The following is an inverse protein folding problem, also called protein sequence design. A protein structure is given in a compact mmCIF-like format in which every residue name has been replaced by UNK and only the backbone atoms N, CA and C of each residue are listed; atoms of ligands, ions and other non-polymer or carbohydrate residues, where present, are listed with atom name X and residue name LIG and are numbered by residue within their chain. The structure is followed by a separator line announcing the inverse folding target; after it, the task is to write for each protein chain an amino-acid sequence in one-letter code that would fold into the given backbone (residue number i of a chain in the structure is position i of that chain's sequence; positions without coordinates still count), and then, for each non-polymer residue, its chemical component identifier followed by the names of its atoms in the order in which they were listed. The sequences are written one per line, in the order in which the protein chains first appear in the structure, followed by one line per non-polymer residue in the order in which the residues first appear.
data_IF_187630098273
#
_entry.id   IF_187630098273
#
_cell.length_a   1.000
_cell.length_b   1.000
_cell.length_c   1.000
_cell.angle_alpha   90.00
_cell.angle_beta   90.00
_cell.angle_gamma   90.00
#
_symmetry.space_group_name_H-M   'P 1'
#
loop_
_entity.id
_entity.type
_entity.pdbx_description
1 polymer ?
#
# COMPACT_ATOMS: atom_id res chain seq x y z
N UNK A 1 -27.10 -5.90 22.00
CA UNK A 1 -25.55 -5.12 22.61
C UNK A 1 -24.37 -6.73 21.71
N UNK A 2 -23.72 -6.07 20.85
CA UNK A 2 -22.63 -7.05 20.58
C UNK A 2 -21.72 -6.54 21.33
N UNK A 3 -20.99 -7.74 21.83
CA UNK A 3 -19.59 -7.54 23.27
C UNK A 3 -18.71 -6.94 22.24
N UNK A 4 -17.92 -5.70 23.09
CA UNK A 4 -17.20 -4.83 22.35
C UNK A 4 -15.91 -5.56 22.18
N UNK A 5 -15.49 -5.83 21.26
CA UNK A 5 -14.11 -6.28 21.33
C UNK A 5 -13.13 -5.21 21.60
N UNK A 6 -12.27 -5.73 22.54
CA UNK A 6 -11.42 -4.86 23.02
C UNK A 6 -9.70 -5.39 22.15
N UNK A 7 -8.88 -4.99 22.08
CA UNK A 7 -7.76 -5.58 21.29
C UNK A 7 -7.08 -6.25 23.26
N UNK A 8 -7.21 -7.29 23.69
CA UNK A 8 -7.02 -7.05 24.75
C UNK A 8 -5.15 -6.55 25.52
N UNK A 9 -5.37 -5.76 26.39
CA UNK A 9 -3.71 -5.48 27.30
C UNK A 9 -3.23 -4.92 26.48
N UNK A 10 -3.65 -3.58 25.67
CA UNK A 10 -2.62 -2.95 24.46
C UNK A 10 -2.00 -3.43 23.05
N UNK A 11 -2.96 -4.68 22.74
CA UNK A 11 -2.55 -4.91 21.39
C UNK A 11 -3.64 -3.67 20.71
N UNK A 12 -2.75 -3.43 19.60
CA UNK A 12 -2.76 -2.22 18.48
C UNK A 12 -3.18 -2.57 17.57
N UNK A 13 -4.97 -2.07 17.14
CA UNK A 13 -5.52 -2.46 16.31
C UNK A 13 -4.94 -2.30 14.68
N UNK A 14 -4.43 -2.81 13.83
CA UNK A 14 -3.90 -2.68 12.39
C UNK A 14 -4.94 -2.02 11.45
N UNK A 15 -4.73 -0.72 10.89
CA UNK A 15 -4.89 0.28 9.99
C UNK A 15 -4.74 -0.24 8.84
N UNK A 16 -5.86 -0.28 7.48
CA UNK A 16 -5.17 0.31 6.14
C UNK A 16 -5.85 0.97 5.47
N UNK A 17 -5.35 2.04 5.07
CA UNK A 17 -6.10 3.12 4.13
C UNK A 17 -5.63 2.38 2.86
N UNK A 18 -6.80 2.39 1.74
CA UNK A 18 -7.21 1.83 0.78
C UNK A 18 -7.52 3.20 -0.43
N UNK A 19 -6.09 4.45 -0.36
CA UNK A 19 -6.17 5.39 -1.01
C UNK A 19 -5.04 5.90 -1.04
N UNK A 20 -4.23 6.97 -2.02
CA UNK A 20 -3.28 7.52 -2.45
C UNK A 20 -3.28 8.75 -1.47
N UNK A 21 -4.31 9.47 -1.37
CA UNK A 21 -4.42 10.71 -1.09
C UNK A 21 -3.79 11.12 0.27
N UNK A 22 -2.42 12.00 0.14
CA UNK A 22 -1.84 12.59 1.32
C UNK A 22 -2.78 13.24 2.52
N UNK A 23 -3.84 13.92 1.87
CA UNK A 23 -4.34 14.99 2.95
C UNK A 23 -5.60 13.32 4.40
N UNK A 24 -5.49 12.34 3.54
CA UNK A 24 -6.39 11.62 3.93
C UNK A 24 -5.20 10.77 5.17
N UNK A 25 -4.16 10.05 4.44
CA UNK A 25 -3.36 9.62 5.77
C UNK A 25 -2.83 11.19 6.74
N UNK A 26 -2.70 11.88 6.15
CA UNK A 26 -2.50 12.78 7.11
C UNK A 26 -3.36 13.28 8.53
N UNK A 27 -4.45 12.96 8.07
CA UNK A 27 -5.78 13.17 9.23
C UNK A 27 -5.39 11.85 10.09
N UNK A 28 -5.31 10.68 9.47
CA UNK A 28 -5.33 9.75 10.52
C UNK A 28 -4.10 9.43 11.24
N UNK A 29 -2.82 10.04 10.78
CA UNK A 29 -1.75 10.17 11.33
C UNK A 29 -1.75 11.12 13.29
N UNK A 30 -2.65 12.76 12.44
CA UNK A 30 -2.69 13.32 13.67
C UNK A 30 -3.32 13.13 14.44
N UNK A 31 -4.60 12.11 13.91
CA UNK A 31 -5.49 11.75 14.85
C UNK A 31 -4.63 10.25 15.63
N UNK A 32 -3.57 9.99 15.81
CA UNK A 32 -3.06 8.96 16.08
C UNK A 32 -3.30 7.66 15.32
N UNK A 33 -3.08 7.67 14.65
CA UNK A 33 -3.45 6.29 13.64
C UNK A 33 -2.49 6.10 13.16
N UNK A 34 -1.76 5.03 12.87
CA UNK A 34 -0.55 4.75 11.63
C UNK A 34 -1.09 3.76 10.61
N UNK A 35 -1.79 4.17 9.78
CA UNK A 35 -2.44 3.54 8.61
C UNK A 35 -1.20 3.18 7.33
N UNK A 36 -1.44 1.91 7.62
CA UNK A 36 -0.26 1.09 6.38
C UNK A 36 -1.60 1.42 5.15
N UNK A 37 -0.60 1.83 4.24
CA UNK A 37 -1.40 2.69 2.79
C UNK A 37 -1.62 1.81 1.54
N UNK A 38 -2.66 0.95 0.75
CA UNK A 38 -2.73 0.13 -0.11
C UNK A 38 -3.80 0.92 -1.24
N UNK A 39 -3.09 1.24 -2.26
CA UNK A 39 -2.82 2.13 -3.51
C UNK A 39 -3.90 1.00 -4.54
N UNK A 40 -5.49 1.53 -4.38
CA UNK A 40 -6.59 1.35 -5.54
C UNK A 40 -6.43 1.83 -6.84
N UNK A 41 -6.52 0.82 -7.39
CA UNK A 41 -6.67 0.94 -8.47
C UNK A 41 -8.10 0.84 -9.52
N UNK A 42 -9.32 1.04 -8.25
CA UNK A 42 -9.94 0.69 -9.09
C UNK A 42 -10.76 1.51 -10.07
N UNK A 43 -11.15 1.05 -11.59
CA UNK A 43 -11.98 1.76 -12.99
C UNK A 43 -13.39 1.84 -12.08
N UNK A 44 -13.08 3.79 -11.82
CA UNK A 44 -14.49 4.10 -11.27
C UNK A 44 -15.50 4.51 -12.33
N UNK A 45 -15.15 4.52 -13.29
CA UNK A 45 -16.37 4.65 -14.05
C UNK A 45 -17.25 3.21 -14.27
N UNK A 46 -16.93 2.30 -14.58
CA UNK A 46 -16.97 0.79 -14.44
C UNK A 46 -17.68 -0.01 -13.68
N UNK A 47 -17.16 0.59 -12.61
CA UNK A 47 -17.61 0.10 -10.56
C UNK A 47 -19.23 1.18 -10.69
N UNK A 48 -19.36 2.34 -11.14
CA UNK A 48 -20.59 3.15 -11.02
C UNK A 48 -21.34 2.34 -11.99
N UNK A 49 -21.15 2.40 -13.29
CA UNK A 49 -22.14 1.51 -14.23
C UNK A 49 -22.53 0.47 -13.95
N UNK A 50 -21.89 -0.62 -13.41
CA UNK A 50 -22.35 -2.32 -12.83
C UNK A 50 -23.13 -1.79 -11.62
N UNK A 51 -22.88 -0.65 -10.65
CA UNK A 51 -23.88 -0.34 -9.27
C UNK A 51 -25.07 0.06 -10.13
N UNK A 52 -24.98 0.91 -10.83
CA UNK A 52 -26.54 1.53 -11.74
C UNK A 52 -27.21 0.87 -12.22
N UNK A 53 -26.59 -0.57 -13.10
CA UNK A 53 -26.71 -1.60 -13.73
C UNK A 53 -27.74 -2.42 -12.56
N UNK A 54 -26.81 -2.96 -11.58
CA UNK A 54 -27.46 -3.59 -10.40
C UNK A 54 -29.23 -3.04 -10.18
N UNK A 55 -28.80 -1.95 -10.28
CA UNK A 55 -29.81 -0.74 -9.58
C UNK A 55 -31.25 -0.76 -10.59
N UNK A 56 -30.82 -0.98 -12.17
CA UNK A 56 -32.04 -1.05 -13.18
C UNK A 56 -31.99 0.74 -13.68
N UNK A 57 -30.35 1.36 -13.17
CA UNK A 57 -30.43 2.76 -13.42
C UNK A 57 -29.43 3.17 -14.62
N UNK A 58 -29.40 4.33 -14.93
CA UNK A 58 -28.24 4.64 -15.92
C UNK A 58 -26.87 5.06 -14.48
N UNK A 59 -25.77 5.16 -15.00
CA UNK A 59 -24.57 5.80 -14.44
C UNK A 59 -24.85 7.09 -13.76
N UNK A 60 -25.64 8.09 -14.40
CA UNK A 60 -25.76 9.63 -14.73
C UNK A 60 -26.28 9.67 -13.84
N UNK A 61 -27.44 8.60 -13.26
CA UNK A 61 -29.08 8.86 -12.44
C UNK A 61 -28.60 8.34 -10.65
N UNK A 62 -27.13 7.75 -11.03
CA UNK A 62 -27.10 7.33 -9.67
C UNK A 62 -26.42 9.13 -8.68
N UNK A 63 -27.35 9.18 -7.31
CA UNK A 63 -27.45 10.40 -6.25
C UNK A 63 -26.15 10.11 -6.17
N UNK A 64 -25.08 11.54 -5.85
CA UNK A 64 -23.87 11.86 -5.52
C UNK A 64 -23.30 10.93 -4.26
N UNK A 65 -24.20 10.59 -2.83
CA UNK A 65 -24.10 10.00 -1.74
C UNK A 65 -24.06 8.37 -2.75
N UNK A 66 -24.67 7.69 -3.52
CA UNK A 66 -24.48 6.31 -4.36
C UNK A 66 -23.21 6.35 -4.97
N UNK A 67 -22.80 7.82 -5.59
CA UNK A 67 -21.50 7.79 -5.96
C UNK A 67 -20.26 7.41 -5.31
N UNK A 68 -20.16 8.18 -4.01
CA UNK A 68 -19.18 8.35 -3.48
C UNK A 68 -19.07 6.83 -2.55
N UNK A 69 -20.71 6.34 -2.33
CA UNK A 69 -20.73 5.07 -1.78
C UNK A 69 -19.95 3.97 -2.19
N UNK A 70 -20.48 3.73 -3.29
CA UNK A 70 -20.05 2.71 -4.38
C UNK A 70 -18.17 2.74 -4.51
N UNK A 71 -17.68 4.11 -5.03
CA UNK A 71 -16.39 3.86 -4.96
C UNK A 71 -15.73 3.36 -3.76
N UNK A 72 -16.41 4.63 -2.81
CA UNK A 72 -15.02 3.95 -1.55
C UNK A 72 -15.51 2.50 -1.06
N UNK A 73 -16.85 1.86 -1.53
CA UNK A 73 -16.50 0.21 -1.34
C UNK A 73 -15.71 -0.88 -2.30
N UNK A 74 -15.78 -0.08 -3.58
CA UNK A 74 -14.80 -0.89 -4.62
C UNK A 74 -13.58 -0.34 -4.14
N UNK A 75 -13.17 0.41 -3.94
CA UNK A 75 -11.51 0.87 -3.22
C UNK A 75 -11.20 0.02 -2.20
N UNK A 76 -12.06 -0.28 -1.04
CA UNK A 76 -11.88 -1.62 -0.25
C UNK A 76 -12.10 -2.63 -0.81
N UNK A 77 -12.58 -3.13 -1.37
CA UNK A 77 -13.15 -4.61 -1.72
C UNK A 77 -11.88 -5.53 -2.66
N UNK A 78 -11.60 -3.92 -3.53
CA UNK A 78 -10.01 -4.57 -4.50
C UNK A 78 -9.01 -4.92 -3.28
N UNK A 79 -8.52 -4.01 -2.16
CA UNK A 79 -7.64 -3.78 -1.14
C UNK A 79 -7.99 -5.40 -0.55
N UNK A 80 -9.12 -5.66 -0.04
CA UNK A 80 -9.94 -7.17 0.74
C UNK A 80 -9.63 -8.28 0.01
N UNK A 81 -10.11 -7.67 -1.91
CA UNK A 81 -9.61 -9.35 -2.50
C UNK A 81 -8.30 -9.69 -2.52
N UNK A 82 -6.88 -8.27 -2.64
CA UNK A 82 -6.03 -9.05 -2.71
C UNK A 82 -5.20 -9.83 -1.26
N UNK A 83 -6.20 -9.38 0.19
CA UNK A 83 -5.58 -9.39 1.75
C UNK A 83 -5.86 -11.21 1.47
N UNK A 84 -7.30 -11.69 0.90
CA UNK A 84 -7.69 -13.10 0.51
C UNK A 84 -6.93 -13.58 -0.41
N UNK A 85 -6.48 -13.32 -1.99
CA UNK A 85 -5.46 -13.56 -2.45
C UNK A 85 -4.22 -13.98 -1.73
N UNK A 86 -3.32 -13.22 -0.80
CA UNK A 86 -2.78 -13.48 0.20
C UNK A 86 -2.71 -14.79 1.39
N UNK A 87 -4.06 -14.37 1.85
CA UNK A 87 -4.36 -15.96 2.47
C UNK A 87 -4.45 -17.08 1.70
N UNK A 88 -4.70 -17.50 0.57
CA UNK A 88 -4.84 -18.43 -0.03
C UNK A 88 -3.18 -18.37 -0.62
N UNK A 89 -2.72 -18.06 -1.25
CA UNK A 89 -0.90 -17.87 -0.98
C UNK A 89 -0.73 -19.10 0.06
N UNK A 90 -1.00 -18.16 1.03
CA UNK A 90 -0.21 -18.44 2.30
C UNK A 90 -0.53 -20.19 3.06
N UNK A 91 -2.02 -20.85 2.31
CA UNK A 91 -2.45 -22.19 2.71
C UNK A 91 -1.64 -22.82 1.56
N UNK A 92 -1.12 -22.36 0.77
CA UNK A 92 -0.75 -23.43 -0.61
C UNK A 92 0.67 -23.47 -0.78
N UNK A 93 1.56 -22.63 0.39
CA UNK A 93 2.46 -22.19 0.74
C UNK A 93 3.67 -24.00 0.49
N UNK A 94 4.60 -24.33 0.05
CA UNK A 94 5.00 -25.58 -0.48
C UNK A 94 6.96 -25.18 0.04
N UNK A 95 7.41 -26.17 -0.18
CA UNK A 95 8.95 -26.23 1.08
C UNK A 95 9.46 -25.46 1.93
N UNK A 96 10.26 -25.29 1.91
CA UNK A 96 11.20 -25.01 3.74
C UNK A 96 11.48 -23.24 3.52
N UNK A 97 11.35 -22.80 4.26
CA UNK A 97 11.99 -21.42 4.96
C UNK A 97 13.45 -22.18 5.27
N UNK A 98 14.72 -21.70 4.82
CA UNK A 98 15.98 -21.54 5.17
C UNK A 98 16.03 -20.45 5.88
N UNK A 99 16.48 -20.65 6.91
CA UNK A 99 17.07 -19.22 7.65
C UNK A 99 18.78 -19.83 7.87
N UNK A 100 19.68 -18.29 7.08
CA UNK A 100 20.94 -18.40 7.80
C UNK A 100 21.25 -17.57 8.26
N UNK A 101 22.70 -17.38 8.96
CA UNK A 101 23.21 -16.05 10.05
C UNK A 101 24.52 -15.69 9.56
N UNK A 102 24.54 -14.94 8.49
CA UNK A 102 25.81 -14.67 7.77
C UNK A 102 26.75 -13.82 9.10
N UNK A 103 26.72 -13.32 10.30
CA UNK A 103 27.23 -12.84 11.25
C UNK A 103 28.11 -14.34 11.86
N UNK A 104 27.23 -15.31 12.16
CA UNK A 104 27.98 -16.38 12.86
C UNK A 104 29.22 -17.02 12.52
N UNK A 105 29.61 -16.51 11.32
CA UNK A 105 30.86 -17.30 10.59
C UNK A 105 30.42 -18.30 9.40
N UNK A 106 28.84 -18.52 9.74
CA UNK A 106 28.68 -19.74 8.80
C UNK A 106 28.06 -19.26 7.99
N UNK A 107 28.32 -18.23 6.78
CA UNK A 107 27.12 -17.69 6.38
C UNK A 107 26.79 -18.43 5.01
N UNK A 108 27.55 -19.23 4.69
CA UNK A 108 26.92 -21.18 3.74
C UNK A 108 26.23 -21.81 4.44
N UNK A 109 26.10 -22.11 5.62
CA UNK A 109 25.39 -23.12 5.86
C UNK A 109 23.78 -22.96 6.73
N UNK A 110 22.65 -23.20 6.78
CA UNK A 110 21.59 -23.15 7.54
C UNK A 110 21.61 -22.72 8.57
N UNK A 111 21.33 -22.00 9.70
CA UNK A 111 20.98 -22.20 10.55
C UNK A 111 20.03 -22.98 11.20
N UNK A 112 18.78 -22.89 10.57
CA UNK A 112 17.60 -23.08 10.74
C UNK A 112 16.74 -23.67 9.25
N UNK A 113 16.67 -24.57 9.31
CA UNK A 113 15.37 -25.10 7.77
C UNK A 113 14.19 -25.53 8.59
N UNK A 114 13.04 -25.14 8.52
CA UNK A 114 11.70 -25.38 8.44
C UNK A 114 10.68 -25.50 7.59
N UNK A 115 9.93 -26.71 7.80
CA UNK A 115 8.74 -26.22 6.57
C UNK A 115 7.87 -25.49 6.53
N UNK A 116 7.56 -24.29 5.10
CA UNK A 116 7.59 -23.37 5.20
C UNK A 116 5.86 -23.06 5.74
N UNK A 117 4.90 -24.29 5.64
CA UNK A 117 3.46 -24.40 6.22
C UNK A 117 3.77 -23.79 8.01
N UNK A 118 4.89 -24.45 8.41
CA UNK A 118 4.76 -24.64 9.67
C UNK A 118 5.67 -23.06 10.59
N UNK A 119 6.74 -22.13 9.21
CA UNK A 119 6.82 -20.59 9.31
C UNK A 119 5.71 -19.86 9.37
N UNK A 120 4.83 -20.28 8.62
CA UNK A 120 3.51 -19.23 7.92
C UNK A 120 2.67 -19.26 9.44
N UNK A 121 2.29 -20.29 9.51
CA UNK A 121 2.02 -20.48 10.99
C UNK A 121 2.22 -19.90 12.62
N UNK A 122 3.46 -19.70 12.21
CA UNK A 122 3.66 -19.20 13.54
C UNK A 122 4.37 -17.81 13.33
N UNK A 123 4.17 -17.38 12.18
CA UNK A 123 4.16 -15.69 11.94
C UNK A 123 2.75 -14.88 12.48
N UNK A 124 2.68 -13.85 12.68
CA UNK A 124 1.57 -12.99 13.02
C UNK A 124 1.64 -12.05 11.82
N UNK A 125 0.51 -12.14 10.59
CA UNK A 125 -0.03 -11.06 9.60
C UNK A 125 -1.04 -10.14 10.12
N UNK A 126 -1.39 -9.25 9.14
CA UNK A 126 -2.63 -8.59 8.90
C UNK A 126 -3.73 -9.50 8.36
N UNK A 127 -2.78 -10.58 7.10
CA UNK A 127 -4.14 -11.13 6.47
C UNK A 127 -4.70 -11.91 7.45
N UNK A 128 -4.09 -12.60 8.40
CA UNK A 128 -4.98 -13.56 8.93
C UNK A 128 -5.08 -13.33 10.87
N UNK A 129 -5.11 -11.87 10.93
CA UNK A 129 -4.64 -11.32 12.44
C UNK A 129 -6.48 -11.83 12.93
N UNK A 130 -6.58 -11.43 14.37
CA UNK A 130 -7.72 -12.12 15.14
C UNK A 130 -8.54 -10.68 15.53
N UNK A 131 -8.27 -9.37 15.43
CA UNK A 131 -9.00 -8.68 15.74
C UNK A 131 -8.29 -7.22 14.41
N UNK A 132 -9.40 -6.65 13.81
CA UNK A 132 -8.63 -5.54 12.48
C UNK A 132 -7.92 -6.90 11.29
N UNK A 133 -6.86 -6.42 10.39
CA UNK A 133 -6.75 -5.08 10.39
C UNK A 133 -8.33 -4.35 9.63
N UNK A 134 -8.53 -2.86 10.27
CA UNK A 134 -9.74 -1.85 9.53
C UNK A 134 -9.33 -1.70 8.63
N UNK A 135 -9.69 -1.95 7.60
CA UNK A 135 -9.46 -1.97 6.16
C UNK A 135 -10.47 -0.16 5.52
N UNK A 136 -10.21 0.56 5.08
CA UNK A 136 -10.97 1.61 5.07
C UNK A 136 -10.54 2.26 3.72
N UNK A 137 -11.73 2.12 2.67
CA UNK A 137 -12.10 2.29 1.62
C UNK A 137 -12.92 4.44 1.45
N UNK A 138 -12.13 5.20 0.78
CA UNK A 138 -12.58 6.35 0.86
C UNK A 138 -12.75 7.59 -0.69
N UNK A 139 -14.18 8.01 -0.81
CA UNK A 139 -14.34 9.05 -2.13
C UNK A 139 -14.68 9.98 -2.02
N UNK A 140 -14.70 11.33 -2.78
CA UNK A 140 -15.15 12.52 -2.58
C UNK A 140 -15.71 13.33 -3.38
N UNK A 141 -16.65 13.93 -3.75
CA UNK A 141 -17.07 14.76 -4.45
C UNK A 141 -17.29 15.48 -4.53
N UNK A 142 -16.98 16.94 -4.81
CA UNK A 142 -17.54 18.56 -4.65
C UNK A 142 -18.73 18.36 -5.66
N UNK A 143 -19.63 19.47 -4.87
CA UNK A 143 -20.58 19.64 -5.87
C UNK A 143 -20.99 21.17 -5.77
N UNK A 144 -21.34 22.15 -6.88
CA UNK A 144 -21.95 23.39 -6.82
C UNK A 144 -22.87 23.42 -7.82
N UNK A 145 -24.23 23.79 -6.95
CA UNK A 145 -25.88 23.98 -7.38
C UNK A 145 -25.86 22.65 -8.28
N UNK A 146 -25.55 21.51 -7.68
CA UNK A 146 -26.02 19.95 -8.17
C UNK A 146 -25.12 19.44 -9.60
N UNK A 147 -24.19 20.16 -9.61
CA UNK A 147 -22.95 20.21 -10.99
C UNK A 147 -21.61 19.31 -9.79
N UNK A 148 -21.30 18.33 -10.40
CA UNK A 148 -19.89 17.69 -9.98
C UNK A 148 -19.02 18.36 -10.49
N UNK A 149 -18.00 19.17 -9.34
CA UNK A 149 -16.98 19.53 -10.00
C UNK A 149 -15.63 18.82 -9.19
N UNK A 150 -15.17 18.04 -10.14
CA UNK A 150 -13.37 16.90 -10.43
C UNK A 150 -12.73 17.74 -10.01
N UNK A 151 -11.50 16.77 -10.41
CA UNK A 151 -9.82 17.43 -10.64
C UNK A 151 -9.69 18.46 -11.70
N UNK A 152 -9.28 19.28 -12.23
CA UNK A 152 -9.65 20.38 -13.59
C UNK A 152 -8.31 19.63 -14.18
N UNK A 153 -6.88 19.39 -13.42
CA UNK A 153 -5.81 19.34 -14.82
C UNK A 153 -5.52 20.26 -15.44
N UNK A 154 -6.52 21.08 -15.98
CA UNK A 154 -6.01 22.53 -16.66
C UNK A 154 -6.34 23.70 -16.76
N UNK A 155 -5.04 24.23 -16.46
CA UNK A 155 -5.54 26.07 -16.07
C UNK A 155 -6.34 26.64 -16.17
N UNK A 156 -7.18 26.40 -17.88
CA UNK A 156 -8.32 27.23 -18.63
C UNK A 156 -9.72 26.27 -17.50
N UNK A 157 -9.84 25.07 -17.13
CA UNK A 157 -11.01 24.48 -15.97
C UNK A 157 -10.56 24.62 -15.17
N UNK A 158 -9.78 24.97 -14.18
CA UNK A 158 -9.98 25.42 -12.80
C UNK A 158 -9.26 27.04 -12.60
N UNK A 159 -9.62 27.87 -13.99
CA UNK A 159 -10.20 29.37 -13.70
C UNK A 159 -12.11 29.31 -13.97
N UNK A 160 -11.95 28.31 -14.77
CA UNK A 160 -13.72 28.58 -15.29
C UNK A 160 -14.26 28.15 -13.83
N UNK A 161 -13.67 27.24 -12.68
CA UNK A 161 -14.61 26.77 -11.55
C UNK A 161 -13.97 27.26 -10.20
N UNK A 162 -13.10 28.23 -10.29
CA UNK A 162 -12.79 29.25 -9.31
C UNK A 162 -13.55 30.50 -9.63
N UNK A 163 -13.98 31.12 -11.06
CA UNK A 163 -14.79 31.98 -11.35
C UNK A 163 -16.42 31.81 -10.71
N UNK A 164 -16.77 30.60 -11.01
CA UNK A 164 -18.02 29.90 -10.71
C UNK A 164 -18.35 29.19 -8.85
N UNK A 165 -17.13 29.09 -8.59
CA UNK A 165 -17.61 29.42 -6.46
C UNK A 165 -17.61 30.26 -6.19
N UNK A 166 -16.78 31.52 -6.93
CA UNK A 166 -16.48 33.18 -5.91
C UNK A 166 -17.93 33.21 -5.39
N UNK A 167 -18.01 33.58 -4.17
CA UNK A 167 -19.25 34.42 -3.56
C UNK A 167 -20.22 32.92 -3.53
N UNK A 168 -19.75 31.99 -3.85
CA UNK A 168 -21.27 31.06 -3.46
C UNK A 168 -21.02 29.80 -2.78
N UNK A 169 -21.59 29.01 -2.09
CA UNK A 169 -21.30 28.23 -1.32
C UNK A 169 -21.53 26.93 -2.19
N UNK A 170 -20.78 25.57 -2.30
CA UNK A 170 -20.32 24.48 -2.62
C UNK A 170 -20.68 23.37 -1.47
N UNK A 171 -21.43 22.23 -1.83
CA UNK A 171 -21.19 20.75 -1.42
C UNK A 171 -20.13 19.35 -1.35
N UNK A 172 -19.46 19.54 -0.51
CA UNK A 172 -18.21 18.22 -0.50
C UNK A 172 -19.03 17.06 0.27
N UNK A 173 -19.59 16.00 -0.67
CA UNK A 173 -19.91 14.45 -0.20
C UNK A 173 -18.77 13.89 -0.17
N UNK A 174 -18.16 13.11 0.83
CA UNK A 174 -17.67 11.92 1.21
C UNK A 174 -18.06 10.46 2.05
N UNK A 175 -17.73 9.56 1.12
CA UNK A 175 -18.39 8.18 1.34
C UNK A 175 -17.14 7.07 1.86
N UNK A 176 -17.31 7.01 3.22
CA UNK A 176 -16.54 5.58 3.82
C UNK A 176 -17.01 4.31 3.67
N UNK A 177 -16.32 3.18 3.67
CA UNK A 177 -16.55 2.20 3.42
C UNK A 177 -15.42 1.34 4.67
N UNK A 178 -15.72 0.98 6.17
CA UNK A 178 -14.96 0.45 6.65
C UNK A 178 -15.20 -1.24 6.84
N UNK A 179 -13.93 -2.15 6.78
CA UNK A 179 -14.07 -3.61 6.71
C UNK A 179 -13.31 -4.09 7.85
N UNK A 180 -14.04 -4.55 8.91
CA UNK A 180 -12.98 -5.32 9.96
C UNK A 180 -12.72 -7.10 9.30
N UNK A 181 -11.45 -7.21 8.59
CA UNK A 181 -10.99 -8.06 7.62
C UNK A 181 -10.87 -9.39 8.77
N UNK A 182 -11.27 -9.25 9.77
CA UNK A 182 -10.79 -10.34 10.69
C UNK A 182 -12.40 -11.47 10.36
N UNK A 183 -13.51 -10.10 10.77
CA UNK A 183 -15.32 -10.97 10.73
C UNK A 183 -15.37 -10.98 9.60
N UNK A 184 -15.25 -10.08 8.59
CA UNK A 184 -15.87 -9.56 7.10
C UNK A 184 -16.91 -8.54 7.45
N UNK A 185 -17.24 -8.30 8.58
CA UNK A 185 -18.22 -7.11 8.79
C UNK A 185 -18.20 -5.78 8.52
N UNK A 186 -19.04 -5.07 7.59
CA UNK A 186 -18.84 -4.24 6.89
C UNK A 186 -19.91 -2.89 7.19
N UNK A 187 -19.10 -1.95 7.58
CA UNK A 187 -19.95 -0.24 7.61
C UNK A 187 -19.56 0.67 6.56
N UNK A 188 -20.76 1.30 6.01
CA UNK A 188 -20.63 2.25 5.55
C UNK A 188 -21.50 3.67 5.65
N UNK A 189 -20.37 4.87 5.52
CA UNK A 189 -21.06 6.20 6.26
C UNK A 189 -20.36 7.15 5.30
N UNK A 190 -22.05 7.94 4.82
CA UNK A 190 -21.37 8.95 4.12
C UNK A 190 -21.47 10.62 5.09
N UNK A 191 -20.91 11.45 4.68
CA UNK A 191 -20.55 12.49 5.45
C UNK A 191 -20.97 13.96 4.49
N UNK A 192 -21.47 14.66 5.01
CA UNK A 192 -21.56 15.81 3.85
C UNK A 192 -20.96 17.34 4.77
N UNK A 193 -20.34 18.13 3.82
CA UNK A 193 -20.01 19.79 4.79
C UNK A 193 -20.14 20.81 2.86
N UNK A 194 -20.72 21.65 3.86
CA UNK A 194 -21.08 22.75 3.22
C UNK A 194 -19.67 23.68 3.23
N UNK A 195 -19.04 24.17 2.06
CA UNK A 195 -18.04 25.11 1.84
C UNK A 195 -18.20 26.48 1.20
N UNK A 196 -18.30 27.40 2.09
CA UNK A 196 -18.50 29.13 1.63
C UNK A 196 -17.05 29.57 0.88
N UNK A 197 -17.26 30.08 -0.23
CA UNK A 197 -16.00 30.46 -0.74
C UNK A 197 -16.29 32.49 -0.93
N UNK A 198 -15.16 32.84 -0.28
CA UNK A 198 -14.99 34.07 -0.59
C UNK A 198 -15.19 35.03 -1.96
N UNK A 199 -15.05 36.83 -1.60
CA UNK A 199 -14.90 36.99 -3.14
C UNK A 199 -13.66 37.26 -3.41
N UNK A 200 -12.92 36.85 -4.49
CA UNK A 200 -11.64 36.90 -5.02
C UNK A 200 -11.58 37.82 -6.35
N UNK A 201 -10.54 38.10 -6.39
CA UNK A 201 -10.30 38.92 -7.99
C UNK A 201 -9.37 37.84 -8.93
N UNK A 202 -9.30 38.31 -10.05
CA UNK A 202 -8.56 37.28 -10.92
C UNK A 202 -7.41 37.33 -10.91
N UNK A 203 -6.67 38.00 -10.23
CA UNK A 203 -4.89 38.05 -9.86
C UNK A 203 -4.83 37.40 -9.03
N UNK A 204 -5.39 37.19 -8.03
CA UNK A 204 -5.78 35.74 -7.01
C UNK A 204 -6.03 33.79 -7.39
N UNK A 205 -6.73 34.45 -8.60
CA UNK A 205 -7.23 32.98 -9.22
C UNK A 205 -5.69 32.45 -9.95
N UNK A 206 -5.22 33.33 -10.99
CA UNK A 206 -4.33 33.07 -11.56
C UNK A 206 -2.69 32.64 -10.83
N UNK A 207 -2.70 33.26 -9.73
CA UNK A 207 -1.61 33.36 -8.68
C UNK A 207 -1.79 31.65 -8.42
N UNK A 208 -2.93 31.55 -7.79
CA UNK A 208 -3.95 29.90 -7.40
C UNK A 208 -3.25 29.31 -8.58
N UNK A 209 -3.77 29.47 -9.80
CA UNK A 209 -3.49 28.35 -10.56
C UNK A 209 -2.07 28.56 -10.80
N UNK A 210 -1.22 28.93 -10.82
CA UNK A 210 0.48 29.20 -10.39
C UNK A 210 1.13 28.24 -9.95
N UNK A 211 0.51 28.04 -8.66
CA UNK A 211 1.06 27.02 -7.71
C UNK A 211 0.97 26.11 -7.97
N UNK A 212 -0.17 25.51 -9.00
CA UNK A 212 -0.14 23.91 -9.28
C UNK A 212 -1.37 23.54 -8.49
N UNK A 213 -1.27 23.85 -7.26
CA UNK A 213 -2.44 23.18 -6.39
C UNK A 213 -3.64 22.86 -6.69
N UNK A 214 -4.70 23.90 -7.51
CA UNK A 214 -5.92 23.63 -7.60
C UNK A 214 -6.00 22.56 -8.92
N UNK A 215 -4.79 22.06 -9.32
CA UNK A 215 -4.92 21.50 -10.55
C UNK A 215 -5.23 19.71 -10.47
N UNK A 216 -4.80 19.48 -9.10
CA UNK A 216 -4.87 17.60 -9.04
C UNK A 216 -6.09 17.53 -8.05
N UNK A 217 -6.89 18.58 -7.50
CA UNK A 217 -7.83 18.75 -6.20
C UNK A 217 -9.05 18.42 -6.67
N UNK A 218 -9.90 17.97 -5.88
CA UNK A 218 -11.34 18.14 -6.75
C UNK A 218 -11.87 19.08 -5.84
N UNK A 219 -12.99 19.85 -6.84
CA UNK A 219 -13.79 21.10 -6.37
C UNK A 219 -12.27 22.56 -6.70
N UNK A 220 -11.10 22.07 -7.36
CA UNK A 220 -9.90 22.91 -7.42
C UNK A 220 -9.58 23.41 -6.21
N UNK A 221 -9.97 23.37 -5.53
CA UNK A 221 -9.47 23.49 -3.61
C UNK A 221 -8.71 22.99 -2.70
N UNK A 222 -8.12 23.18 -1.38
CA UNK A 222 -7.75 22.49 -0.39
C UNK A 222 -7.60 23.32 1.22
N UNK A 223 -8.50 22.55 1.86
CA UNK A 223 -8.75 23.25 3.28
C UNK A 223 -7.45 23.78 4.15
N UNK A 224 -6.38 22.84 3.89
CA UNK A 224 -5.10 22.88 4.74
C UNK A 224 -4.41 23.23 3.81
N UNK A 225 -4.06 23.67 2.38
CA UNK A 225 -3.31 24.36 1.94
C UNK A 225 -3.54 25.81 1.27
N UNK A 226 -3.01 26.30 0.35
CA UNK A 226 -3.33 27.24 -0.45
C UNK A 226 -4.79 28.31 -0.82
N UNK A 227 -5.31 27.14 -1.09
CA UNK A 227 -7.17 27.08 -0.93
C UNK A 227 -7.91 27.53 0.21
N UNK A 228 -7.31 27.45 1.07
CA UNK A 228 -7.90 27.71 2.15
C UNK A 228 -8.26 29.11 2.95
N UNK A 229 -7.09 29.91 2.16
CA UNK A 229 -7.75 31.52 2.16
C UNK A 229 -8.75 32.05 1.41
N UNK A 230 -9.10 30.95 0.69
CA UNK A 230 -10.70 31.64 -0.17
C UNK A 230 -12.00 31.31 0.25
N UNK A 231 -11.68 30.72 1.55
CA UNK A 231 -12.74 29.62 2.48
C UNK A 231 -13.42 30.50 3.29
N UNK A 232 -14.70 31.50 3.08
CA UNK A 232 -14.81 31.88 4.50
C UNK A 232 -16.21 31.65 5.26
N UNK A 233 -16.45 30.27 4.81
CA UNK A 233 -16.79 29.31 6.37
C UNK A 233 -17.03 27.77 5.88
N UNK A 234 -17.49 27.01 6.91
CA UNK A 234 -17.40 25.28 6.46
C UNK A 234 -19.06 25.28 7.49
N UNK A 235 -19.77 24.84 6.68
CA UNK A 235 -21.17 24.16 7.89
C UNK A 235 -21.13 22.77 7.80
N UNK A 236 -20.83 21.74 8.92
CA UNK A 236 -20.67 20.30 8.97
C UNK A 236 -19.05 19.83 9.74
N UNK A 237 -18.39 18.99 9.26
CA UNK A 237 -17.31 18.30 9.19
C UNK A 237 -16.21 18.74 7.93
N UNK A 238 -15.35 19.69 8.94
CA UNK A 238 -14.15 20.27 8.35
C UNK A 238 -13.09 18.75 8.05
N UNK A 239 -13.30 17.90 8.66
CA UNK A 239 -12.12 16.82 8.07
C UNK A 239 -12.75 16.25 6.95
N UNK A 240 -14.40 15.97 6.89
CA UNK A 240 -15.21 15.45 5.59
C UNK A 240 -14.42 16.39 4.35
N UNK A 241 -14.08 17.52 4.30
CA UNK A 241 -13.55 18.76 3.54
C UNK A 241 -12.44 18.48 2.78
N UNK A 242 -11.71 17.54 3.94
CA UNK A 242 -10.15 17.00 3.38
C UNK A 242 -10.34 15.86 2.74
N UNK A 243 -11.38 15.03 2.77
CA UNK A 243 -11.61 13.96 2.11
C UNK A 243 -11.85 12.65 2.96
N UNK A 244 -11.93 12.90 4.81
CA UNK A 244 -12.04 11.71 5.47
C UNK A 244 -12.27 12.73 6.71
N UNK A 245 -13.85 12.16 6.55
CA UNK A 245 -14.51 12.21 8.05
C UNK A 245 -14.58 11.54 9.43
N UNK A 246 -13.31 12.30 10.38
CA UNK A 246 -13.34 11.88 11.58
C UNK A 246 -14.12 11.34 12.31
N UNK A 247 -15.10 12.17 12.31
CA UNK A 247 -16.29 11.62 13.60
C UNK A 247 -17.30 10.48 12.99
N UNK A 248 -17.44 10.51 11.54
CA UNK A 248 -17.99 9.17 10.63
C UNK A 248 -17.29 7.84 10.90
N UNK A 249 -15.68 8.13 10.68
CA UNK A 249 -14.94 7.17 10.69
C UNK A 249 -15.33 6.64 12.11
N UNK A 250 -15.17 7.40 13.25
CA UNK A 250 -15.21 6.85 14.11
C UNK A 250 -16.55 5.99 14.64
N UNK A 251 -17.62 6.66 14.38
CA UNK A 251 -19.11 6.06 14.42
C UNK A 251 -19.13 4.40 13.84
N UNK A 252 -18.70 4.56 12.52
CA UNK A 252 -18.09 3.26 12.00
C UNK A 252 -17.42 2.11 12.58
N UNK A 253 -16.51 3.13 13.42
CA UNK A 253 -15.65 1.52 14.71
C UNK A 253 -16.01 1.59 15.80
N UNK A 254 -16.80 2.22 16.09
CA UNK A 254 -17.87 1.48 17.55
C UNK A 254 -18.86 0.73 17.04
N UNK A 255 -19.27 1.18 15.92
CA UNK A 255 -20.56 0.08 15.33
C UNK A 255 -19.47 -1.49 14.74
N UNK A 256 -18.69 -1.68 14.30
CA UNK A 256 -17.79 -2.87 14.16
C UNK A 256 -17.55 -3.39 15.59
N UNK A 257 -18.18 -2.57 16.96
CA UNK A 257 -17.91 -3.14 18.35
C UNK A 257 -16.25 -3.01 18.55
N UNK A 258 -15.32 -1.85 18.29
CA UNK A 258 -13.93 -1.82 18.56
C UNK A 258 -14.12 -0.09 19.10
N UNK A 259 -13.22 0.07 20.27
CA UNK A 259 -12.95 1.36 20.58
C UNK A 259 -12.73 2.35 19.82
N UNK A 260 -12.39 3.72 19.47
CA UNK A 260 -11.80 4.25 18.94
C UNK A 260 -10.05 4.45 19.27
N UNK A 261 -10.12 4.50 20.84
CA UNK A 261 -8.34 4.47 21.56
C UNK A 261 -7.60 2.98 20.84
N UNK A 262 -8.73 2.14 20.44
CA UNK A 262 -8.10 0.75 19.96
C UNK A 262 -6.68 0.58 18.90
N UNK A 263 -7.08 2.11 17.96
CA UNK A 263 -6.58 2.26 16.57
C UNK A 263 -5.28 3.34 17.17
N UNK A 264 -5.13 3.81 18.47
CA UNK A 264 -4.27 4.48 19.05
C UNK A 264 -3.02 3.58 18.41
N UNK A 265 -1.54 4.58 17.90
CA UNK A 265 -0.29 4.01 17.98
C UNK A 265 0.28 4.68 19.03
N UNK A 266 0.57 4.11 19.78
CA UNK A 266 1.44 4.60 21.47
C UNK A 266 2.62 4.86 20.68
N UNK A 267 3.65 4.82 19.58
CA UNK A 267 4.42 5.93 19.19
C UNK A 267 4.10 7.06 19.09
N UNK A 268 3.05 7.39 18.03
CA UNK A 268 2.55 8.46 17.49
C UNK A 268 1.87 9.32 18.44
N UNK A 269 1.17 8.74 19.96
CA UNK A 269 0.33 9.21 20.98
C UNK A 269 1.24 9.44 22.07
N UNK A 270 2.52 9.22 22.59
CA UNK A 270 3.14 8.81 23.44
C UNK A 270 4.75 9.84 23.47
N UNK A 271 5.01 9.65 22.30
CA UNK A 271 6.16 10.49 21.62
C UNK A 271 7.24 10.68 22.78
N UNK A 272 7.86 9.26 23.15
CA UNK A 272 9.23 9.53 24.09
C UNK A 272 9.85 9.62 22.44
N UNK A 273 11.36 9.91 22.04
CA UNK A 273 12.04 10.20 20.66
C UNK A 273 11.81 9.21 20.12
N UNK A 274 11.51 9.10 18.56
CA UNK A 274 11.79 8.16 17.67
C UNK A 274 12.93 7.63 18.13
N UNK A 275 12.90 6.43 17.64
CA UNK A 275 14.27 5.40 17.34
C UNK A 275 15.05 5.67 16.57
N UNK A 276 16.27 6.30 17.11
CA UNK A 276 17.37 6.55 16.17
C UNK A 276 17.57 5.92 14.60
N UNK A 277 16.55 6.79 14.00
CA UNK A 277 16.79 6.54 12.03
C UNK A 277 17.95 7.00 11.93
N UNK A 278 18.91 6.40 11.38
CA UNK A 278 20.05 6.89 10.66
C UNK A 278 20.12 7.84 9.25
N UNK A 279 20.34 8.77 9.30
CA UNK A 279 20.35 9.84 8.13
C UNK A 279 20.89 8.51 6.90
N UNK A 280 20.01 8.87 5.60
CA UNK A 280 20.54 8.05 4.27
C UNK A 280 22.00 8.42 4.23
N UNK A 281 22.59 6.90 4.33
CA UNK A 281 24.03 6.63 3.42
C UNK A 281 24.44 7.50 2.27
N UNK A 282 23.89 7.59 1.38
CA UNK A 282 24.37 8.11 -0.12
C UNK A 282 23.56 9.58 -0.10
N UNK A 283 22.76 10.32 0.71
CA UNK A 283 22.12 11.67 0.70
C UNK A 283 21.36 11.73 -0.57
N UNK A 284 20.95 10.59 -1.10
CA UNK A 284 19.95 10.51 -1.89
C UNK A 284 18.51 11.09 -1.54
N UNK A 285 17.72 12.21 -2.53
CA UNK A 285 16.30 12.16 -2.17
C UNK A 285 15.68 11.33 -2.95
N UNK A 286 14.63 10.73 -2.65
CA UNK A 286 13.67 10.44 -3.06
C UNK A 286 12.84 11.14 -3.83
N UNK A 287 12.06 10.44 -4.74
CA UNK A 287 11.24 11.36 -5.79
C UNK A 287 9.84 12.30 -4.73
N UNK A 288 9.16 13.20 -5.00
CA UNK A 288 8.23 14.18 -3.75
C UNK A 288 7.19 12.97 -3.48
N UNK A 289 6.95 12.05 -4.77
CA UNK A 289 5.65 11.29 -4.58
C UNK A 289 6.06 9.92 -3.84
N UNK A 290 6.90 9.82 -3.56
CA UNK A 290 7.11 8.29 -2.31
C UNK A 290 6.26 8.42 -1.57
N UNK A 291 5.50 7.61 -1.20
CA UNK A 291 4.70 7.65 0.21
C UNK A 291 5.40 6.51 1.01
N UNK A 292 5.91 7.57 2.18
CA UNK A 292 6.34 6.37 3.16
C UNK A 292 5.62 5.80 3.91
N UNK A 293 5.30 4.60 4.17
CA UNK A 293 4.61 3.17 4.83
C UNK A 293 5.37 3.14 6.15
N UNK A 294 4.70 2.76 6.94
CA UNK A 294 4.80 2.35 8.42
C UNK A 294 6.07 1.09 8.57
N UNK A 295 7.07 1.10 8.47
CA UNK A 295 8.28 0.10 8.56
C UNK A 295 9.08 0.60 7.95
N UNK A 296 9.18 1.83 6.99
CA UNK A 296 10.12 2.28 6.33
C UNK A 296 11.03 2.81 7.04
N UNK A 297 12.15 2.72 7.15
CA UNK A 297 13.89 3.47 7.99
C UNK A 297 15.09 2.83 7.64
N UNK A 298 15.52 3.74 8.41
CA UNK A 298 17.33 2.57 8.17
C UNK A 298 17.73 2.19 9.14
N UNK A 299 17.97 1.31 9.89
CA UNK A 299 18.42 0.37 10.66
C UNK A 299 19.94 0.29 10.75
N UNK A 300 20.56 0.78 11.73
CA UNK A 300 22.33 0.21 12.04
C UNK A 300 22.09 -1.12 12.18
N UNK A 301 22.26 -1.86 11.28
CA UNK A 301 22.90 -3.22 11.53
C UNK A 301 24.29 -3.88 12.58
N UNK A 302 23.77 -5.48 12.92
CA UNK A 302 25.12 -5.72 13.49
C UNK A 302 26.17 -6.43 12.90
N UNK A 303 25.61 -5.89 11.22
CA UNK A 303 26.64 -6.47 10.30
C UNK A 303 27.85 -5.22 10.16
N UNK A 304 27.95 -4.25 10.52
CA UNK A 304 28.52 -2.81 10.70
C UNK A 304 27.96 -2.21 9.24
N UNK A 305 26.94 -2.72 8.40
CA UNK A 305 26.16 -1.93 7.35
C UNK A 305 24.64 -1.35 8.02
N UNK A 306 24.25 -0.48 6.96
CA UNK A 306 22.86 -0.26 7.50
C UNK A 306 21.84 -0.80 6.58
N UNK A 307 20.71 -0.93 6.87
CA UNK A 307 19.35 -1.61 6.01
C UNK A 307 18.66 -0.85 6.08
N UNK A 308 17.67 -0.81 5.15
CA UNK A 308 16.23 -0.22 4.75
C UNK A 308 14.89 -1.69 5.39
N UNK A 309 14.31 -0.77 6.00
CA UNK A 309 12.97 -1.24 6.52
C UNK A 309 13.49 -1.68 7.76
N UNK A 310 12.28 -1.68 9.01
CA UNK A 310 12.30 -1.46 10.42
C UNK A 310 12.05 -2.44 10.96
N UNK A 311 11.36 -3.32 9.89
CA UNK A 311 10.76 -4.36 10.09
C UNK A 311 11.41 -5.55 9.60
N UNK A 312 12.25 -5.56 9.13
CA UNK A 312 13.03 -6.37 7.65
C UNK A 312 12.78 -6.03 6.69
N UNK A 313 13.03 -6.84 5.73
CA UNK A 313 12.60 -6.75 4.26
C UNK A 313 12.45 -8.05 3.70
N UNK A 314 11.47 -8.04 2.36
CA UNK A 314 11.45 -9.39 1.84
C UNK A 314 10.92 -8.64 0.62
N UNK A 315 11.44 -10.22 -0.67
CA UNK A 315 11.22 -9.72 -2.01
C UNK A 315 10.86 -11.21 -2.49
N UNK A 316 10.43 -11.28 -3.72
CA UNK A 316 9.93 -12.30 -4.32
C UNK A 316 10.71 -13.07 -5.63
N UNK A 317 11.79 -13.97 -5.29
CA UNK A 317 12.60 -14.81 -6.22
C UNK A 317 11.51 -15.65 -7.44
N UNK A 318 10.69 -15.00 -8.41
CA UNK A 318 10.19 -15.45 -9.17
C UNK A 318 10.82 -16.02 -10.52
N UNK A 319 10.45 -17.48 -10.46
CA UNK A 319 11.33 -18.63 -11.44
C UNK A 319 10.23 -18.74 -12.91
N UNK A 320 10.90 -18.60 -13.83
CA UNK A 320 9.69 -19.58 -14.83
C UNK A 320 10.24 -21.21 -15.73
N UNK A 321 9.85 -21.77 -15.67
CA UNK A 321 10.06 -22.58 -16.35
C UNK A 321 9.62 -23.35 -17.49
N UNK A 322 10.47 -23.62 -18.39
CA UNK A 322 10.16 -24.37 -19.56
C UNK A 322 8.68 -25.26 -19.73
N UNK A 323 8.37 -25.20 -20.83
CA UNK A 323 7.45 -25.74 -20.79
C UNK A 323 7.67 -27.15 -21.24
N UNK A 324 8.45 -27.33 -21.52
CA UNK A 324 9.12 -28.83 -22.75
C UNK A 324 9.56 -29.83 -21.34
N UNK A 325 10.58 -29.01 -20.99
CA UNK A 325 11.50 -29.76 -20.15
C UNK A 325 10.93 -29.68 -18.60
N UNK A 326 10.12 -28.86 -18.05
CA UNK A 326 10.34 -28.53 -16.73
C UNK A 326 11.65 -27.88 -15.93
N UNK A 327 12.75 -28.16 -16.68
CA UNK A 327 13.78 -27.21 -16.26
C UNK A 327 13.41 -25.71 -15.89
N UNK A 328 14.10 -24.91 -15.36
CA UNK A 328 13.93 -23.86 -14.87
C UNK A 328 15.03 -22.70 -16.02
N UNK A 329 13.97 -22.01 -16.70
CA UNK A 329 14.43 -21.12 -17.70
C UNK A 329 14.67 -20.01 -17.65
N UNK A 330 13.78 -19.08 -16.82
CA UNK A 330 14.21 -17.41 -16.52
C UNK A 330 13.53 -17.49 -15.20
N UNK A 331 14.36 -16.58 -14.68
CA UNK A 331 14.47 -15.66 -13.56
C UNK A 331 13.68 -14.06 -13.75
N UNK A 332 12.71 -13.84 -12.82
CA UNK A 332 12.87 -12.62 -13.20
C UNK A 332 13.60 -11.19 -12.04
N UNK A 333 13.90 -10.51 -12.56
CA UNK A 333 15.05 -9.37 -12.06
C UNK A 333 14.69 -7.99 -12.02
N UNK A 334 14.73 -7.27 -11.08
CA UNK A 334 14.61 -5.69 -11.41
C UNK A 334 16.07 -4.62 -11.11
N UNK A 335 15.85 -4.51 -12.11
CA UNK A 335 17.01 -3.10 -11.94
C UNK A 335 16.31 -1.83 -11.56
N UNK A 336 17.14 -1.71 -10.30
CA UNK A 336 16.61 -0.82 -9.57
C UNK A 336 17.40 0.42 -9.63
N UNK A 337 16.44 1.65 -9.49
CA UNK A 337 16.54 3.12 -9.48
C UNK A 337 17.85 3.40 -8.57
N UNK A 338 18.54 4.46 -9.74
CA UNK A 338 19.82 5.27 -9.46
C UNK A 338 19.57 5.08 -7.80
N UNK A 339 18.66 5.97 -7.40
CA UNK A 339 18.25 6.42 -5.89
C UNK A 339 17.95 5.45 -4.83
N UNK A 340 17.74 4.16 -4.96
CA UNK A 340 17.44 3.03 -4.23
C UNK A 340 18.81 2.74 -3.65
N UNK A 341 18.91 1.87 -2.36
CA UNK A 341 19.91 1.47 -2.15
C UNK A 341 20.58 0.24 -2.88
N UNK A 342 22.02 0.31 -3.00
CA UNK A 342 22.67 -0.11 -4.05
C UNK A 342 22.31 0.18 -5.35
N UNK A 343 21.53 1.01 -5.96
CA UNK A 343 21.13 1.84 -7.40
C UNK A 343 22.28 1.41 -8.65
N UNK A 344 21.06 0.74 -9.32
CA UNK A 344 21.86 0.60 -10.71
C UNK A 344 22.31 -0.59 -10.56
N UNK A 345 21.96 -1.66 -9.93
CA UNK A 345 22.15 -3.23 -9.97
C UNK A 345 21.05 -3.95 -9.96
N UNK A 346 21.08 -5.17 -10.78
CA UNK A 346 20.56 -6.26 -10.43
C UNK A 346 20.03 -7.33 -9.20
N UNK A 347 18.47 -7.12 -8.47
CA UNK A 347 18.17 -8.06 -7.35
C UNK A 347 16.44 -8.15 -7.93
N UNK A 348 15.97 -8.64 -6.62
CA UNK A 348 15.01 -9.05 -6.69
C UNK A 348 13.89 -7.90 -6.27
N UNK A 349 12.55 -8.12 -7.17
CA UNK A 349 11.68 -6.68 -6.80
C UNK A 349 11.36 -7.03 -5.31
N UNK A 350 11.08 -6.40 -4.39
CA UNK A 350 11.11 -6.48 -3.10
C UNK A 350 11.47 -5.09 -2.28
N UNK A 351 10.56 -5.00 -0.86
CA UNK A 351 11.29 -3.37 -0.03
C UNK A 351 10.69 -3.91 1.30
N UNK A 352 10.44 -2.72 2.27
CA UNK A 352 10.38 -3.04 3.26
C UNK A 352 9.04 -3.69 3.80
N UNK A 353 8.75 -4.38 5.01
CA UNK A 353 8.10 -5.17 5.39
C UNK A 353 6.94 -4.00 6.50
N UNK A 354 6.38 -3.86 6.20
CA UNK A 354 5.19 -2.57 6.82
C UNK A 354 5.13 -3.24 8.36
N UNK A 355 4.41 -2.34 9.39
CA UNK A 355 4.03 -2.99 10.40
C UNK A 355 2.67 -3.94 10.35
N UNK A 356 2.95 -4.71 11.47
CA UNK A 356 1.60 -5.50 10.94
C UNK A 356 2.04 -6.66 9.80
N UNK A 357 2.70 -6.78 8.96
CA UNK A 357 3.11 -7.13 7.93
C UNK A 357 4.04 -8.73 8.51
N UNK A 358 3.87 -9.69 8.04
CA UNK A 358 4.94 -10.64 8.42
C UNK A 358 5.70 -11.05 6.47
N UNK A 359 6.80 -11.56 7.01
CA UNK A 359 7.78 -11.36 5.64
C UNK A 359 7.24 -11.92 4.39
N UNK A 360 6.42 -13.34 4.80
CA UNK A 360 5.48 -13.71 3.02
C UNK A 360 4.46 -12.13 2.50
N UNK A 361 3.75 -11.93 3.54
CA UNK A 361 2.86 -10.80 2.99
C UNK A 361 3.27 -9.42 2.70
N UNK A 362 4.91 -9.11 3.19
CA UNK A 362 5.35 -7.99 2.92
C UNK A 362 5.94 -8.12 1.57
N UNK A 363 6.63 -9.35 1.54
CA UNK A 363 7.36 -9.62 0.35
C UNK A 363 6.51 -9.75 -0.88
N UNK A 364 5.40 -10.49 -1.08
CA UNK A 364 4.15 -10.67 -2.05
C UNK A 364 3.74 -9.08 -2.20
N UNK A 365 3.30 -8.73 -1.81
CA UNK A 365 3.12 -7.13 -1.48
C UNK A 365 3.66 -6.35 -2.53
N UNK A 366 5.44 -6.07 -1.95
CA UNK A 366 6.10 -5.18 -2.77
C UNK A 366 6.51 -6.25 -3.81
N UNK A 367 6.23 -7.10 -4.36
CA UNK A 367 5.85 -8.27 -5.59
C UNK A 367 4.90 -7.29 -6.60
N UNK A 368 3.80 -7.24 -5.97
CA UNK A 368 3.07 -6.93 -6.74
C UNK A 368 2.87 -5.13 -7.05
N UNK A 369 3.34 -4.04 -5.96
CA UNK A 369 3.32 -3.16 -5.88
C UNK A 369 4.57 -2.60 -7.28
N UNK A 370 5.73 -3.16 -7.40
CA UNK A 370 6.15 -2.48 -7.70
C UNK A 370 6.84 -3.62 -9.34
N UNK A 371 6.22 -4.54 -9.08
CA UNK A 371 6.43 -5.53 -10.52
C UNK A 371 5.12 -6.43 -10.99
N UNK A 372 4.02 -5.74 -10.50
CA UNK A 372 2.57 -6.32 -11.15
C UNK A 372 2.50 -7.74 -11.03
N UNK A 373 3.30 -8.42 -9.25
CA UNK A 373 3.07 -9.86 -9.89
C UNK A 373 2.08 -10.18 -9.01
N UNK A 374 1.28 -10.89 -9.19
CA UNK A 374 -0.15 -10.93 -8.37
C UNK A 374 -0.02 -12.22 -7.51
N UNK A 375 -0.42 -12.49 -6.16
CA UNK A 375 -0.51 -13.62 -5.24
C UNK A 375 -0.93 -14.87 -5.94
N UNK A 376 -2.26 -14.26 -6.84
CA UNK A 376 -2.90 -15.85 -7.67
C UNK A 376 -2.08 -16.41 -8.43
N UNK A 377 -1.58 -15.55 -9.17
CA UNK A 377 -0.57 -16.24 -10.47
C UNK A 377 0.39 -17.03 -10.03
N UNK A 378 0.82 -17.03 -8.95
CA UNK A 378 2.51 -17.47 -8.73
C UNK A 378 2.07 -18.86 -7.57
N UNK A 379 3.08 -19.89 -7.49
CA UNK A 379 3.22 -20.59 -6.28
C UNK A 379 4.41 -20.40 -5.72
N UNK A 380 4.17 -19.94 -4.02
CA UNK A 380 5.41 -19.88 -3.47
C UNK A 380 5.86 -21.85 -3.12
N UNK A 381 7.32 -21.48 -3.01
CA UNK A 381 7.98 -23.30 -2.91
C UNK A 381 9.00 -22.70 -2.27
N UNK A 382 9.06 -22.04 -1.53
CA UNK A 382 9.97 -22.04 -0.23
C UNK A 382 10.48 -20.60 0.05
N UNK A 383 11.29 -20.16 0.92
CA UNK A 383 11.94 -19.13 1.06
C UNK A 383 13.17 -19.04 1.65
N UNK A 384 14.45 -18.10 1.72
CA UNK A 384 15.35 -17.49 2.40
C UNK A 384 15.87 -16.54 3.09
N UNK A 385 16.06 -16.56 4.42
CA UNK A 385 15.93 -15.94 5.17
C UNK A 385 17.33 -15.49 6.11
N UNK A 386 17.88 -13.94 5.33
CA UNK A 386 19.29 -14.31 5.86
C UNK A 386 19.06 -13.08 7.34
N UNK A 387 19.33 -13.70 8.04
CA UNK A 387 19.10 -13.22 9.89
C UNK A 387 20.18 -12.25 10.23
N UNK A 388 20.15 -11.31 10.18
CA UNK A 388 21.55 -10.56 10.60
C UNK A 388 21.53 -10.15 12.44
N UNK A 389 20.51 -10.58 13.11
CA UNK A 389 19.61 -10.20 14.57
C UNK A 389 18.51 -9.19 14.57
N UNK A 390 18.89 -8.06 14.44
CA UNK A 390 18.08 -7.06 14.66
C UNK A 390 17.32 -6.48 13.42
N UNK A 391 17.78 -7.56 12.30
CA UNK A 391 17.27 -6.92 10.67
C UNK A 391 17.48 -8.43 9.99
N UNK A 392 16.71 -8.66 9.09
CA UNK A 392 16.33 -9.61 8.26
C UNK A 392 15.71 -9.44 6.57
N UNK A 393 16.11 -9.84 5.53
CA UNK A 393 15.72 -9.85 4.38
C UNK A 393 14.91 -11.36 4.34
N UNK A 394 13.92 -11.73 3.74
CA UNK A 394 13.75 -12.91 3.30
C UNK A 394 13.11 -12.75 1.63
N UNK A 395 13.77 -13.67 1.44
CA UNK A 395 13.59 -13.98 -0.46
C UNK A 395 12.54 -15.19 -0.40
N UNK A 396 11.42 -14.74 -0.93
CA UNK A 396 10.43 -15.92 -1.65
C UNK A 396 10.84 -16.39 -2.61
N UNK A 397 10.87 -17.84 -2.60
CA UNK A 397 10.98 -18.40 -3.63
C UNK A 397 9.96 -18.90 -4.54
N UNK A 398 9.25 -18.74 -5.79
CA UNK A 398 7.93 -18.65 -6.42
C UNK A 398 8.66 -19.28 -7.95
N UNK A 399 7.36 -20.24 -8.05
CA UNK A 399 7.18 -20.45 -9.47
C UNK A 399 6.18 -19.77 -10.38
N UNK A 400 5.88 -19.49 -11.61
CA UNK A 400 4.83 -19.60 -12.09
C UNK A 400 3.78 -20.22 -12.04
N UNK A 401 2.28 -20.02 -11.51
CA UNK A 401 1.35 -20.82 -11.19
C UNK A 401 0.88 -21.97 -12.87
N UNK A 402 0.64 -23.12 -12.65
CA UNK A 402 0.59 -24.22 -13.57
C UNK A 402 -0.98 -23.04 -14.48
N UNK A 403 -0.91 -23.03 -15.96
CA UNK A 403 -2.17 -22.30 -16.53
C UNK A 403 -1.66 -20.71 -16.32
N UNK A 404 -0.78 -20.22 -15.46
CA UNK A 404 -0.78 -18.27 -15.29
C UNK A 404 0.67 -18.47 -15.96
N UNK A 405 0.71 -17.15 -16.16
CA UNK A 405 1.51 -16.48 -16.70
C UNK A 405 2.25 -14.88 -16.48
N UNK A 406 3.08 -14.97 -15.82
CA UNK A 406 3.04 -13.33 -15.25
C UNK A 406 3.95 -12.48 -16.51
N UNK A 407 3.56 -10.98 -16.35
CA UNK A 407 3.96 -10.16 -17.67
C UNK A 407 4.40 -8.93 -16.44
N UNK A 408 5.19 -8.62 -16.14
CA UNK A 408 5.74 -7.99 -15.25
C UNK A 408 5.27 -6.34 -15.90
N UNK A 409 5.18 -5.80 -15.03
CA UNK A 409 4.64 -3.95 -15.41
C UNK A 409 5.19 -3.20 -14.28
N UNK A 410 6.53 -2.38 -14.65
CA UNK A 410 7.31 -1.02 -13.28
C UNK A 410 5.86 -0.18 -12.98
N UNK A 411 5.36 -0.31 -12.00
CA UNK A 411 4.31 -0.26 -11.43
C UNK A 411 4.89 1.16 -10.45
N UNK A 412 5.86 2.10 -10.39
CA UNK A 412 6.39 2.88 -9.71
C UNK A 412 7.61 3.07 -10.45
N UNK A 413 8.42 4.35 -10.11
CA UNK A 413 9.81 4.97 -9.93
C UNK A 413 11.07 4.01 -9.40
N UNK A 414 11.01 3.07 -8.94
CA UNK A 414 11.91 2.50 -8.08
C UNK A 414 12.80 1.59 -9.11
N UNK A 415 12.18 1.41 -10.34
CA UNK A 415 12.65 0.54 -11.13
C UNK A 415 12.97 1.47 -12.28
N UNK A 416 14.49 0.46 -12.99
CA UNK A 416 14.96 1.37 -14.23
C UNK A 416 14.08 0.35 -15.45
N UNK A 417 13.59 -1.03 -15.21
CA UNK A 417 13.54 -2.24 -15.78
C UNK A 417 13.55 -3.09 -15.11
N UNK A 418 12.60 -3.80 -15.53
CA UNK A 418 12.16 -5.62 -15.25
C UNK A 418 12.63 -6.46 -16.43
N UNK A 419 13.02 -7.61 -15.63
CA UNK A 419 12.98 -8.35 -17.19
C UNK A 419 13.05 -10.03 -16.75
N UNK A 420 12.92 -10.56 -17.47
CA UNK A 420 12.98 -11.83 -17.43
C UNK A 420 14.11 -12.37 -18.09
N UNK A 421 15.48 -12.80 -17.06
CA UNK A 421 16.70 -13.04 -17.46
C UNK A 421 16.98 -14.95 -16.95
N UNK A 422 17.98 -15.27 -18.31
CA UNK A 422 17.88 -16.69 -18.66
C UNK A 422 18.65 -17.08 -17.41
N UNK A 423 19.00 -18.19 -16.52
CA UNK A 423 19.48 -18.71 -15.22
C UNK A 423 20.74 -18.29 -15.48
N UNK A 424 21.51 -18.69 -16.66
CA UNK A 424 22.37 -18.33 -16.88
C UNK A 424 23.13 -17.57 -17.26
N UNK A 425 22.31 -16.24 -17.48
CA UNK A 425 23.19 -15.21 -18.22
C UNK A 425 22.93 -14.27 -16.58
N UNK A 426 22.47 -14.73 -15.11
CA UNK A 426 22.17 -14.03 -13.72
C UNK A 426 23.72 -13.43 -13.40
N UNK A 427 24.59 -14.41 -13.45
CA UNK A 427 26.05 -13.61 -13.03
C UNK A 427 26.98 -12.97 -14.14
N UNK A 428 26.03 -12.71 -15.20
CA UNK A 428 26.96 -11.42 -16.04
C UNK A 428 26.25 -9.92 -16.01
N UNK A 429 24.91 -10.13 -14.93
CA UNK A 429 24.91 -8.63 -14.15
C UNK A 429 25.27 -7.88 -13.57
N UNK A 430 25.27 -6.82 -13.09
CA UNK A 430 25.81 -6.34 -12.22
C UNK A 430 24.64 -6.28 -10.65
N UNK A 431 25.14 -7.38 -10.10
CA UNK A 431 24.14 -7.85 -9.07
C UNK A 431 24.42 -7.03 -7.79
N UNK A 432 23.52 -6.66 -7.00
CA UNK A 432 23.45 -6.43 -6.05
C UNK A 432 24.30 -7.03 -4.86
N UNK A 433 24.93 -6.63 -4.37
CA UNK A 433 25.73 -7.44 -3.75
C UNK A 433 25.10 -8.62 -2.85
N UNK A 434 24.19 -8.28 -1.79
CA UNK A 434 23.62 -9.78 -0.95
C UNK A 434 23.22 -10.85 -1.88
N UNK A 435 22.43 -10.16 -3.17
CA UNK A 435 21.67 -11.33 -3.98
C UNK A 435 22.57 -11.98 -4.88
N UNK A 436 23.80 -11.38 -5.44
CA UNK A 436 24.86 -12.24 -5.97
C UNK A 436 25.44 -13.25 -5.13
N UNK A 437 25.92 -13.28 -3.66
CA UNK A 437 25.99 -13.94 -2.95
C UNK A 437 25.50 -14.90 -2.84
N UNK A 438 24.11 -14.89 -3.21
CA UNK A 438 23.40 -15.94 -2.71
C UNK A 438 22.76 -16.93 -3.98
N UNK A 439 22.64 -16.16 -5.05
CA UNK A 439 22.18 -16.57 -6.33
C UNK A 439 22.62 -18.15 -6.80
N UNK A 440 23.70 -18.44 -6.28
CA UNK A 440 24.15 -19.84 -6.56
C UNK A 440 23.51 -20.98 -6.10
N UNK A 441 22.93 -20.52 -4.51
CA UNK A 441 22.27 -21.00 -3.50
C UNK A 441 20.69 -21.24 -3.96
N UNK A 442 20.16 -19.87 -4.18
CA UNK A 442 18.90 -19.48 -4.89
C UNK A 442 18.53 -20.58 -6.09
N UNK A 443 19.77 -20.86 -7.33
CA UNK A 443 19.76 -21.06 -8.62
C UNK A 443 19.74 -23.04 -8.20
N UNK A 444 20.68 -23.76 -7.47
CA UNK A 444 20.28 -24.81 -6.53
C UNK A 444 19.16 -25.29 -6.41
N UNK A 445 18.64 -24.29 -5.46
CA UNK A 445 16.97 -24.77 -4.96
C UNK A 445 16.06 -24.78 -5.91
N UNK A 446 15.86 -24.15 -6.71
CA UNK A 446 14.66 -23.68 -7.88
C UNK A 446 15.17 -24.52 -8.64
N UNK A 447 16.34 -25.14 -9.14
CA UNK A 447 16.31 -26.46 -9.78
C UNK A 447 15.97 -27.80 -9.51
N UNK A 448 16.67 -27.70 -7.78
CA UNK A 448 16.01 -28.63 -7.14
C UNK A 448 14.46 -28.86 -6.82
N UNK A 449 13.68 -28.05 -7.15
CA UNK A 449 12.33 -27.30 -6.59
C UNK A 449 11.77 -28.05 -7.92
N UNK A 450 12.55 -27.57 -9.33
CA UNK A 450 11.69 -28.00 -10.61
C UNK A 450 11.90 -29.76 -10.55
N UNK A 451 12.78 -30.17 -10.63
CA UNK A 451 13.12 -31.50 -10.71
C UNK A 451 11.96 -32.78 -9.93
N UNK A 452 11.64 -31.74 -8.51
CA UNK A 452 10.52 -32.66 -7.69
C UNK A 452 9.09 -32.35 -8.45
N UNK A 453 8.51 -31.78 -8.50
CA UNK A 453 6.95 -31.14 -9.17
C UNK A 453 6.84 -31.76 -10.81
#
# INVERSE_FOLDING_TARGET
MAAVRTGGNGEHVPFILASQSPSRQALLVKAGISPVIRKSHLDEPRALEDAARSRGLKATDLSIEDRVSVLAAGKADLILHTLQSVVETEHRVQGDLVVVRPLDGQAACPAQVRPMQQAVRSWSGMAQAKIGPLLLGCDSLFTLDGRILGKPHRPEIAMERLMAMRGRTGTLVTGHCLIDVATGRRVQGVSRAKVSFGHYDQADMEAYIASREPLEVAGSFTLEGLGGAFITGIEGDPSGVMGLSMPTLRSMVEELGLHWADLWDPVLVGAEEPVETCADPAGVVPPEGNVHQPGDGWVKCACGKQHWGLNGAAGVLLARRDKQTGAVADVLLQHRAKWSAEGGTWGVPGGAISDGENPLEGGLRESYEEADIHPEDIQVVGSHCEDHGPWGYTTILAFERPGHRVSPHMNDDESIELAWVPVDQVDSRPLLGAFGQDWPNFRRRLEGLAARN
#
